data_IF_819734730038
#
_entry.id   IF_819734730038
#
_cell.length_a   1.000
_cell.length_b   1.000
_cell.length_c   1.000
_cell.angle_alpha   90.00
_cell.angle_beta   90.00
_cell.angle_gamma   90.00
#
_symmetry.space_group_name_H-M   'P 1'
#
loop_
_entity.id
_entity.type
_entity.pdbx_description
1 polymer ?
2 non-polymer ?
3 water ?
#
# COMPACT_ATOMS: atom_id res chain seq x y z
N UNK A 5 21.13 -9.56 -17.19
CA UNK A 5 19.76 -9.40 -17.72
C UNK A 5 18.86 -8.84 -16.62
N UNK A 6 17.93 -8.00 -17.08
CA UNK A 6 16.96 -7.35 -16.22
C UNK A 6 15.88 -8.35 -15.80
N UNK A 7 15.27 -8.11 -14.64
CA UNK A 7 14.17 -8.92 -14.17
C UNK A 7 12.89 -8.47 -14.85
N UNK A 8 12.91 -7.31 -15.52
CA UNK A 8 11.74 -6.73 -16.15
C UNK A 8 11.11 -7.70 -17.15
N UNK A 9 9.78 -7.85 -17.07
CA UNK A 9 9.00 -8.64 -18.02
C UNK A 9 8.40 -7.65 -19.02
N UNK A 10 8.91 -7.64 -20.25
CA UNK A 10 8.47 -6.66 -21.23
C UNK A 10 6.96 -6.70 -21.48
N UNK A 11 6.30 -7.86 -21.42
CA UNK A 11 4.88 -7.86 -21.69
C UNK A 11 4.12 -7.16 -20.52
N UNK A 12 4.54 -7.38 -19.27
CA UNK A 12 3.99 -6.66 -18.13
C UNK A 12 4.31 -5.17 -18.25
N UNK A 13 5.56 -4.83 -18.59
CA UNK A 13 5.97 -3.43 -18.74
C UNK A 13 5.03 -2.71 -19.73
N UNK A 14 4.78 -3.35 -20.88
CA UNK A 14 3.92 -2.79 -21.91
C UNK A 14 2.51 -2.59 -21.38
N UNK A 15 1.96 -3.62 -20.72
CA UNK A 15 0.61 -3.53 -20.17
C UNK A 15 0.49 -2.37 -19.18
N UNK A 16 1.45 -2.29 -18.23
CA UNK A 16 1.47 -1.23 -17.20
C UNK A 16 1.52 0.18 -17.81
N UNK A 17 2.42 0.35 -18.79
CA UNK A 17 2.54 1.61 -19.51
C UNK A 17 1.22 2.05 -20.15
N UNK A 18 0.59 1.16 -20.92
CA UNK A 18 -0.66 1.47 -21.60
C UNK A 18 -1.77 1.77 -20.61
N UNK A 19 -1.90 0.94 -19.54
CA UNK A 19 -2.96 1.17 -18.58
C UNK A 19 -2.72 2.47 -17.82
N UNK A 20 -1.48 2.75 -17.42
CA UNK A 20 -1.23 3.97 -16.67
C UNK A 20 -1.62 5.18 -17.51
N UNK A 21 -1.17 5.19 -18.77
CA UNK A 21 -1.41 6.32 -19.66
C UNK A 21 -2.89 6.55 -19.91
N UNK A 22 -3.66 5.47 -20.04
CA UNK A 22 -5.09 5.55 -20.23
C UNK A 22 -5.77 6.25 -19.05
N UNK A 23 -5.36 5.91 -17.82
CA UNK A 23 -5.97 6.44 -16.62
C UNK A 23 -5.58 7.90 -16.37
N UNK A 24 -4.29 8.20 -16.58
CA UNK A 24 -3.82 9.57 -16.43
C UNK A 24 -4.53 10.49 -17.43
N UNK A 25 -4.73 10.01 -18.67
CA UNK A 25 -5.46 10.78 -19.67
C UNK A 25 -6.91 10.97 -19.22
N UNK A 26 -7.58 9.85 -18.88
CA UNK A 26 -9.00 9.89 -18.57
C UNK A 26 -9.28 10.79 -17.36
N UNK A 27 -8.39 10.76 -16.36
CA UNK A 27 -8.61 11.49 -15.14
C UNK A 27 -7.98 12.88 -15.18
N UNK A 28 -7.35 13.22 -16.31
CA UNK A 28 -6.62 14.47 -16.50
C UNK A 28 -5.77 14.74 -15.25
N UNK A 29 -4.91 13.76 -14.96
CA UNK A 29 -4.03 13.81 -13.80
C UNK A 29 -2.67 14.39 -14.19
N UNK A 30 -1.96 14.87 -13.17
CA UNK A 30 -0.64 15.46 -13.35
C UNK A 30 0.40 14.38 -13.67
N UNK A 31 0.36 13.23 -12.99
CA UNK A 31 1.42 12.26 -13.13
C UNK A 31 0.94 10.92 -12.58
N UNK A 32 1.72 9.87 -12.84
CA UNK A 32 1.47 8.59 -12.20
C UNK A 32 2.59 7.60 -12.44
N UNK A 33 2.46 6.46 -11.73
CA UNK A 33 3.46 5.44 -11.64
C UNK A 33 2.78 4.07 -11.45
N UNK A 34 3.40 3.02 -11.98
CA UNK A 34 3.07 1.64 -11.66
C UNK A 34 4.34 0.87 -11.35
N UNK A 35 4.33 0.09 -10.27
CA UNK A 35 5.37 -0.85 -9.95
C UNK A 35 4.71 -2.24 -9.87
N UNK A 36 5.35 -3.22 -10.50
CA UNK A 36 5.01 -4.64 -10.35
C UNK A 36 6.23 -5.39 -9.81
N UNK A 37 6.05 -6.07 -8.67
CA UNK A 37 7.09 -6.86 -8.08
C UNK A 37 6.71 -8.33 -8.12
N UNK A 38 7.74 -9.18 -8.19
CA UNK A 38 7.60 -10.57 -7.81
C UNK A 38 7.47 -10.67 -6.30
N UNK A 39 6.38 -11.29 -5.86
CA UNK A 39 5.95 -11.27 -4.48
C UNK A 39 6.83 -12.12 -3.59
N UNK A 40 7.60 -13.06 -4.19
CA UNK A 40 8.43 -13.96 -3.42
C UNK A 40 9.91 -13.74 -3.67
N UNK A 41 10.29 -12.83 -4.57
CA UNK A 41 11.70 -12.57 -4.81
C UNK A 41 12.10 -11.09 -4.65
N UNK A 42 11.16 -10.16 -4.80
CA UNK A 42 11.47 -8.73 -4.78
C UNK A 42 11.99 -8.18 -6.11
N UNK A 43 12.08 -9.04 -7.12
CA UNK A 43 12.47 -8.60 -8.44
C UNK A 43 11.39 -7.69 -9.00
N UNK A 44 11.83 -6.65 -9.68
CA UNK A 44 10.96 -5.71 -10.35
C UNK A 44 10.57 -6.30 -11.69
N UNK A 45 9.27 -6.60 -11.88
CA UNK A 45 8.78 -7.12 -13.15
C UNK A 45 8.37 -5.98 -14.07
N UNK A 46 7.98 -4.85 -13.50
CA UNK A 46 7.61 -3.67 -14.27
C UNK A 46 7.72 -2.42 -13.40
N UNK A 47 8.08 -1.32 -14.04
CA UNK A 47 8.22 -0.05 -13.37
C UNK A 47 8.06 1.01 -14.44
N UNK A 48 6.99 1.78 -14.33
CA UNK A 48 6.61 2.75 -15.36
C UNK A 48 6.18 4.04 -14.68
N UNK A 49 6.52 5.17 -15.31
CA UNK A 49 6.14 6.48 -14.85
C UNK A 49 5.64 7.28 -16.04
N UNK A 50 4.80 8.28 -15.80
CA UNK A 50 4.51 9.31 -16.79
C UNK A 50 5.82 10.02 -17.14
N UNK A 51 5.90 10.76 -18.30
CA UNK A 51 7.19 11.25 -18.81
C UNK A 51 7.92 12.15 -17.82
N UNK A 52 9.26 12.02 -17.75
CA UNK A 52 10.05 12.75 -16.78
C UNK A 52 10.87 11.82 -15.89
N UNK A 53 11.20 12.27 -14.68
CA UNK A 53 12.06 11.50 -13.82
C UNK A 53 11.39 10.17 -13.38
N UNK A 54 12.21 9.30 -12.81
CA UNK A 54 11.79 8.00 -12.30
C UNK A 54 11.13 8.18 -10.92
N UNK A 55 9.90 8.71 -10.92
CA UNK A 55 9.18 9.10 -9.71
C UNK A 55 9.00 7.92 -8.74
N UNK A 56 8.81 6.72 -9.28
CA UNK A 56 8.66 5.50 -8.48
C UNK A 56 9.78 5.31 -7.47
N UNK A 57 11.00 5.81 -7.80
CA UNK A 57 12.14 5.61 -6.94
C UNK A 57 12.60 6.95 -6.31
N UNK A 58 12.43 8.08 -7.01
CA UNK A 58 12.99 9.38 -6.60
C UNK A 58 12.08 10.18 -5.67
N UNK A 59 10.77 10.00 -5.79
CA UNK A 59 9.79 10.87 -5.13
C UNK A 59 9.22 10.12 -3.93
N UNK A 60 8.95 10.83 -2.83
CA UNK A 60 8.33 10.22 -1.65
C UNK A 60 6.90 10.77 -1.56
N UNK A 61 5.96 9.90 -1.20
CA UNK A 61 4.57 10.28 -0.95
C UNK A 61 4.26 9.90 0.50
N UNK A 62 3.25 10.52 1.10
CA UNK A 62 2.68 9.96 2.32
C UNK A 62 1.82 8.76 1.94
N UNK A 63 1.99 7.57 2.55
CA UNK A 63 1.25 6.39 2.09
C UNK A 63 -0.26 6.49 2.37
N UNK A 64 -0.66 7.30 3.38
CA UNK A 64 -2.06 7.38 3.72
C UNK A 64 -2.59 6.00 4.12
N UNK A 65 -3.79 5.66 3.65
CA UNK A 65 -4.48 4.46 4.07
C UNK A 65 -3.72 3.19 3.68
N UNK A 66 -2.77 3.31 2.72
CA UNK A 66 -1.99 2.16 2.28
C UNK A 66 -1.05 1.67 3.40
N UNK A 67 -0.87 2.45 4.47
CA UNK A 67 -0.11 2.03 5.65
C UNK A 67 -0.92 1.16 6.61
N UNK A 68 -2.27 1.22 6.55
CA UNK A 68 -3.13 0.63 7.57
C UNK A 68 -2.93 -0.88 7.71
N UNK A 69 -2.69 -1.66 6.64
CA UNK A 69 -2.39 -3.08 6.83
C UNK A 69 -1.22 -3.37 7.75
N UNK A 70 -0.21 -2.50 7.73
CA UNK A 70 0.98 -2.65 8.56
C UNK A 70 0.68 -2.42 10.03
N UNK A 71 -0.15 -1.40 10.34
CA UNK A 71 -0.54 -1.14 11.71
C UNK A 71 -1.31 -2.34 12.25
N UNK A 72 -2.19 -2.87 11.41
CA UNK A 72 -2.96 -4.05 11.74
C UNK A 72 -2.02 -5.24 11.94
N UNK A 73 -1.08 -5.43 11.02
CA UNK A 73 -0.12 -6.53 11.18
C UNK A 73 0.65 -6.49 12.50
N UNK A 74 1.11 -5.30 12.87
CA UNK A 74 1.87 -5.12 14.10
C UNK A 74 1.00 -5.49 15.31
N UNK A 75 -0.25 -5.03 15.33
CA UNK A 75 -1.16 -5.36 16.40
C UNK A 75 -1.38 -6.88 16.54
N UNK A 76 -1.68 -7.56 15.44
CA UNK A 76 -1.94 -9.00 15.47
C UNK A 76 -0.67 -9.75 15.86
N UNK A 77 0.48 -9.30 15.33
CA UNK A 77 1.73 -10.01 15.52
C UNK A 77 2.14 -9.97 17.00
N UNK A 78 1.77 -8.91 17.71
CA UNK A 78 2.15 -8.74 19.13
C UNK A 78 1.44 -9.75 20.03
N UNK A 79 0.34 -10.33 19.53
CA UNK A 79 -0.49 -11.19 20.34
C UNK A 79 -1.51 -10.40 21.17
N UNK A 80 -1.47 -9.06 21.12
CA UNK A 80 -2.34 -8.26 21.97
C UNK A 80 -3.72 -8.09 21.35
N UNK A 81 -3.85 -8.30 20.04
CA UNK A 81 -5.10 -8.06 19.33
C UNK A 81 -5.38 -9.32 18.51
N UNK A 82 -6.63 -9.74 18.52
CA UNK A 82 -7.16 -10.75 17.62
C UNK A 82 -7.98 -10.05 16.54
N UNK A 83 -8.09 -10.66 15.34
CA UNK A 83 -8.84 -10.07 14.23
C UNK A 83 -10.32 -9.88 14.56
N UNK A 84 -10.87 -10.68 15.50
CA UNK A 84 -12.27 -10.57 15.88
C UNK A 84 -12.50 -9.48 16.93
N UNK A 85 -11.46 -8.86 17.49
CA UNK A 85 -11.62 -7.78 18.44
C UNK A 85 -12.39 -6.62 17.79
N UNK A 86 -13.25 -6.02 18.60
CA UNK A 86 -14.10 -4.90 18.24
C UNK A 86 -13.54 -3.65 18.91
N UNK A 87 -13.59 -2.52 18.21
CA UNK A 87 -13.08 -1.27 18.73
C UNK A 87 -14.16 -0.21 18.63
N UNK A 88 -14.10 0.76 19.54
CA UNK A 88 -14.92 1.95 19.43
C UNK A 88 -14.31 2.86 18.34
N UNK A 89 -15.07 3.13 17.28
CA UNK A 89 -14.55 3.86 16.14
C UNK A 89 -15.21 5.23 15.99
N UNK A 90 -15.82 5.73 17.07
CA UNK A 90 -16.37 7.08 17.04
C UNK A 90 -15.23 8.10 17.01
N UNK A 91 -15.44 9.29 16.39
CA UNK A 91 -14.51 10.41 16.49
C UNK A 91 -14.00 10.63 17.92
N UNK A 92 -12.74 11.04 18.09
CA UNK A 92 -12.22 11.34 19.42
C UNK A 92 -11.07 12.34 19.28
N UNK A 93 -10.67 12.91 20.42
CA UNK A 93 -9.68 13.98 20.48
C UNK A 93 -8.36 13.44 21.02
N UNK A 94 -7.27 13.99 20.49
CA UNK A 94 -5.94 13.85 21.06
C UNK A 94 -5.39 15.27 21.24
N UNK A 95 -5.06 15.60 22.49
CA UNK A 95 -5.04 16.98 22.93
C UNK A 95 -6.31 17.70 22.45
N UNK A 96 -6.13 18.65 21.53
CA UNK A 96 -7.23 19.33 20.91
C UNK A 96 -7.25 19.05 19.40
N UNK A 97 -6.79 17.85 19.01
CA UNK A 97 -6.91 17.39 17.63
C UNK A 97 -8.02 16.36 17.59
N UNK A 98 -8.72 16.27 16.44
CA UNK A 98 -9.77 15.28 16.25
C UNK A 98 -9.27 14.18 15.31
N UNK A 99 -9.47 12.93 15.71
CA UNK A 99 -9.34 11.81 14.80
C UNK A 99 -10.76 11.35 14.47
N UNK A 100 -11.08 11.26 13.17
CA UNK A 100 -12.43 10.93 12.77
C UNK A 100 -12.37 10.28 11.39
N UNK A 101 -13.41 9.52 11.07
CA UNK A 101 -13.59 8.87 9.78
C UNK A 101 -14.59 9.71 8.98
N UNK A 102 -14.33 9.75 7.66
CA UNK A 102 -15.23 10.13 6.58
C UNK A 102 -16.66 9.68 6.89
N UNK A 103 -16.86 8.36 6.99
CA UNK A 103 -18.13 7.74 7.32
C UNK A 103 -18.04 7.13 8.72
N UNK A 104 -18.93 7.56 9.63
CA UNK A 104 -18.83 7.18 11.02
C UNK A 104 -19.45 5.79 11.23
N UNK A 105 -18.65 4.88 11.79
CA UNK A 105 -19.18 3.67 12.36
C UNK A 105 -18.91 3.72 13.85
N UNK A 106 -19.90 3.37 14.70
CA UNK A 106 -19.72 3.32 16.14
C UNK A 106 -18.68 2.32 16.60
N UNK A 107 -18.71 1.14 15.98
CA UNK A 107 -17.76 0.07 16.29
C UNK A 107 -17.40 -0.66 15.01
N UNK A 108 -16.18 -1.19 14.98
CA UNK A 108 -15.72 -2.02 13.88
C UNK A 108 -14.79 -3.06 14.48
N UNK A 109 -14.80 -4.26 13.92
CA UNK A 109 -13.77 -5.23 14.25
C UNK A 109 -12.59 -5.00 13.32
N UNK A 110 -11.56 -5.82 13.43
CA UNK A 110 -10.32 -5.52 12.71
C UNK A 110 -10.55 -5.69 11.22
N UNK A 111 -11.33 -6.69 10.83
CA UNK A 111 -11.74 -6.83 9.45
C UNK A 111 -12.43 -5.55 8.95
N UNK A 112 -13.39 -5.04 9.74
CA UNK A 112 -14.04 -3.78 9.43
C UNK A 112 -13.10 -2.58 9.30
N UNK A 113 -12.07 -2.51 10.16
CA UNK A 113 -11.16 -1.38 10.11
C UNK A 113 -10.42 -1.40 8.77
N UNK A 114 -10.05 -2.60 8.33
CA UNK A 114 -9.37 -2.79 7.05
C UNK A 114 -10.32 -2.48 5.87
N UNK A 115 -11.51 -3.09 5.89
CA UNK A 115 -12.51 -3.05 4.82
C UNK A 115 -12.95 -1.62 4.57
N UNK A 116 -13.22 -0.89 5.68
CA UNK A 116 -13.80 0.44 5.61
C UNK A 116 -12.72 1.51 5.71
N UNK A 117 -11.47 1.12 5.97
CA UNK A 117 -10.36 2.06 5.99
C UNK A 117 -10.51 3.11 7.09
N UNK A 118 -10.73 2.64 8.33
CA UNK A 118 -10.97 3.50 9.48
C UNK A 118 -9.68 4.12 10.06
N UNK A 119 -9.55 5.45 10.01
CA UNK A 119 -8.50 6.15 10.74
C UNK A 119 -8.61 5.94 12.24
N UNK A 120 -9.83 6.02 12.77
CA UNK A 120 -10.01 5.94 14.19
C UNK A 120 -9.54 4.55 14.68
N UNK A 121 -10.05 3.48 14.03
CA UNK A 121 -9.71 2.14 14.44
C UNK A 121 -8.21 1.87 14.33
N UNK A 122 -7.60 2.36 13.26
CA UNK A 122 -6.17 2.19 13.07
C UNK A 122 -5.40 2.87 14.21
N UNK A 123 -5.81 4.10 14.57
CA UNK A 123 -5.11 4.85 15.58
C UNK A 123 -5.21 4.16 16.95
N UNK A 124 -6.33 3.47 17.24
CA UNK A 124 -6.56 2.76 18.50
C UNK A 124 -5.63 1.54 18.59
N UNK A 125 -5.37 0.90 17.45
CA UNK A 125 -4.44 -0.21 17.41
C UNK A 125 -3.03 0.25 17.71
N UNK A 126 -2.58 1.34 17.06
CA UNK A 126 -1.26 1.91 17.26
C UNK A 126 -1.07 2.43 18.69
N UNK A 127 -2.14 2.92 19.30
CA UNK A 127 -2.06 3.49 20.64
C UNK A 127 -1.79 2.42 21.71
N UNK A 128 -1.83 1.13 21.37
CA UNK A 128 -1.45 0.08 22.28
C UNK A 128 0.07 -0.06 22.38
N UNK A 129 0.81 0.67 21.56
CA UNK A 129 2.25 0.53 21.48
C UNK A 129 2.90 1.87 21.79
N UNK A 130 4.17 1.79 22.17
CA UNK A 130 4.94 3.00 22.41
C UNK A 130 5.47 3.61 21.11
N UNK A 131 5.86 4.90 21.14
CA UNK A 131 6.45 5.52 19.97
C UNK A 131 7.64 4.71 19.45
N UNK A 132 8.50 4.23 20.36
CA UNK A 132 9.67 3.48 19.96
C UNK A 132 9.28 2.17 19.25
N UNK A 133 8.29 1.43 19.76
CA UNK A 133 7.83 0.19 19.14
C UNK A 133 7.28 0.44 17.74
N UNK A 134 6.50 1.51 17.58
CA UNK A 134 5.93 1.81 16.25
C UNK A 134 7.01 2.26 15.29
N UNK A 135 7.93 3.10 15.75
CA UNK A 135 9.03 3.54 14.90
C UNK A 135 9.88 2.35 14.44
N UNK A 136 10.22 1.46 15.36
CA UNK A 136 11.05 0.31 15.05
C UNK A 136 10.35 -0.57 14.02
N UNK A 137 9.03 -0.69 14.12
CA UNK A 137 8.29 -1.47 13.15
C UNK A 137 8.32 -0.77 11.78
N UNK A 138 8.09 0.56 11.71
CA UNK A 138 8.13 1.26 10.42
C UNK A 138 9.53 1.16 9.82
N UNK A 139 10.57 1.34 10.64
CA UNK A 139 11.95 1.19 10.22
C UNK A 139 12.21 -0.20 9.63
N UNK A 140 11.69 -1.25 10.27
CA UNK A 140 11.86 -2.62 9.85
C UNK A 140 11.13 -2.94 8.53
N UNK A 141 10.10 -2.17 8.18
CA UNK A 141 9.45 -2.30 6.89
C UNK A 141 10.25 -1.59 5.82
N UNK A 142 11.24 -0.79 6.23
CA UNK A 142 12.09 -0.08 5.30
C UNK A 142 11.79 1.41 5.17
N UNK A 143 10.90 1.96 6.02
CA UNK A 143 10.57 3.38 5.91
C UNK A 143 11.77 4.17 6.41
N UNK A 144 12.19 5.16 5.62
CA UNK A 144 13.35 5.98 5.88
C UNK A 144 14.65 5.23 5.63
N UNK A 145 14.60 4.02 5.06
CA UNK A 145 15.79 3.23 4.79
C UNK A 145 16.05 3.19 3.29
N UNK A 146 17.34 3.32 2.93
CA UNK A 146 17.78 3.12 1.57
C UNK A 146 17.64 1.65 1.16
N UNK A 147 17.03 1.43 0.01
CA UNK A 147 16.92 0.10 -0.58
C UNK A 147 18.21 -0.37 -1.26
N UNK A 148 19.02 0.55 -1.83
CA UNK A 148 20.22 0.14 -2.55
C UNK A 148 19.84 -0.71 -3.78
N UNK A 149 18.78 -0.24 -4.51
CA UNK A 149 18.15 -0.98 -5.59
C UNK A 149 19.06 -1.01 -6.82
N UNK A 150 19.99 -0.06 -6.87
CA UNK A 150 20.80 0.15 -8.04
C UNK A 150 20.37 1.38 -8.84
N UNK A 151 19.18 1.93 -8.53
CA UNK A 151 18.73 3.12 -9.22
C UNK A 151 19.50 4.30 -8.63
N UNK A 152 19.90 5.28 -9.49
CA UNK A 152 20.41 6.56 -8.98
C UNK A 152 19.23 7.37 -8.45
N UNK A 153 19.50 8.27 -7.50
CA UNK A 153 18.50 9.24 -7.07
C UNK A 153 17.40 8.59 -6.22
N UNK A 154 17.67 7.37 -5.71
CA UNK A 154 16.69 6.65 -4.91
C UNK A 154 16.49 7.39 -3.59
N UNK A 155 15.25 7.74 -3.24
CA UNK A 155 14.97 8.34 -1.93
C UNK A 155 14.86 7.27 -0.85
N UNK A 156 15.31 7.62 0.36
CA UNK A 156 15.10 6.83 1.55
C UNK A 156 13.73 7.09 2.16
N UNK A 157 13.06 8.16 1.72
CA UNK A 157 11.82 8.59 2.35
C UNK A 157 12.09 9.25 3.71
N UNK A 158 11.08 9.30 4.57
CA UNK A 158 11.13 10.12 5.76
C UNK A 158 10.49 9.34 6.91
N UNK A 159 11.28 9.08 7.95
CA UNK A 159 10.75 8.57 9.21
C UNK A 159 11.39 9.32 10.38
N UNK A 160 10.64 10.27 10.96
CA UNK A 160 11.16 11.14 12.02
C UNK A 160 11.35 10.30 13.28
N UNK A 161 12.41 10.62 14.03
CA UNK A 161 12.69 9.89 15.27
C UNK A 161 11.48 9.94 16.21
N UNK A 162 11.16 8.80 16.80
CA UNK A 162 10.14 8.67 17.83
C UNK A 162 10.43 9.56 19.04
N UNK A 163 11.70 9.93 19.22
CA UNK A 163 12.09 10.78 20.33
C UNK A 163 11.48 12.16 20.21
N UNK A 164 10.90 12.50 19.04
CA UNK A 164 10.27 13.80 18.85
C UNK A 164 8.81 13.65 18.43
N UNK A 165 8.15 12.51 18.68
CA UNK A 165 6.74 12.39 18.35
C UNK A 165 5.84 12.96 19.44
N UNK A 166 4.83 13.75 19.04
CA UNK A 166 3.68 14.04 19.87
C UNK A 166 2.69 12.90 19.74
N UNK A 167 1.71 12.85 20.65
CA UNK A 167 0.76 11.75 20.67
C UNK A 167 -0.08 11.77 19.40
N UNK A 168 -0.41 12.98 18.89
CA UNK A 168 -1.20 13.08 17.65
C UNK A 168 -0.42 12.47 16.49
N UNK A 169 0.91 12.64 16.49
CA UNK A 169 1.75 12.22 15.38
C UNK A 169 1.82 10.69 15.30
N UNK A 170 1.89 10.03 16.45
CA UNK A 170 1.78 8.58 16.46
C UNK A 170 0.48 8.12 15.78
N UNK A 171 -0.65 8.75 16.14
CA UNK A 171 -1.92 8.42 15.53
C UNK A 171 -1.87 8.66 14.01
N UNK A 172 -1.47 9.87 13.56
CA UNK A 172 -1.51 10.19 12.15
C UNK A 172 -0.49 9.33 11.37
N UNK A 173 0.63 8.95 11.98
CA UNK A 173 1.57 8.07 11.33
C UNK A 173 0.96 6.68 11.11
N UNK A 174 0.12 6.22 12.06
CA UNK A 174 -0.47 4.90 11.95
C UNK A 174 -1.41 4.81 10.75
N UNK A 175 -2.01 5.92 10.30
CA UNK A 175 -2.85 5.88 9.12
C UNK A 175 -2.17 6.62 7.98
N UNK A 176 -0.84 6.71 8.01
CA UNK A 176 -0.04 6.99 6.83
C UNK A 176 0.35 8.44 6.55
N UNK A 177 0.27 9.37 7.52
CA UNK A 177 0.71 10.73 7.31
C UNK A 177 1.90 11.08 8.21
N UNK A 178 2.76 11.99 7.75
CA UNK A 178 3.90 12.42 8.59
C UNK A 178 5.14 11.53 8.41
N UNK A 179 4.97 10.42 7.69
CA UNK A 179 6.05 9.58 7.18
C UNK A 179 5.87 9.48 5.67
N UNK A 180 6.97 9.21 4.94
CA UNK A 180 6.99 9.31 3.49
C UNK A 180 7.84 8.16 2.94
N UNK A 181 7.39 7.62 1.80
CA UNK A 181 8.18 6.64 1.08
C UNK A 181 7.82 6.66 -0.40
N UNK A 182 8.76 6.15 -1.19
CA UNK A 182 8.55 6.06 -2.63
C UNK A 182 7.53 4.93 -2.88
N UNK A 183 6.94 4.93 -4.07
CA UNK A 183 6.08 3.83 -4.48
C UNK A 183 6.83 2.51 -4.47
N UNK A 184 8.10 2.48 -4.89
CA UNK A 184 8.89 1.27 -4.85
C UNK A 184 9.13 0.81 -3.41
N UNK A 185 9.39 1.72 -2.46
CA UNK A 185 9.53 1.36 -1.07
C UNK A 185 8.22 0.78 -0.55
N UNK A 186 7.08 1.35 -0.97
CA UNK A 186 5.79 0.91 -0.48
C UNK A 186 5.52 -0.50 -1.03
N UNK A 187 5.77 -0.74 -2.32
CA UNK A 187 5.64 -2.09 -2.88
C UNK A 187 6.55 -3.07 -2.13
N UNK A 188 7.78 -2.69 -1.87
CA UNK A 188 8.72 -3.51 -1.13
C UNK A 188 8.18 -3.90 0.24
N UNK A 189 7.64 -2.92 0.98
CA UNK A 189 7.07 -3.16 2.30
C UNK A 189 6.00 -4.27 2.27
N UNK A 190 5.21 -4.33 1.17
CA UNK A 190 4.20 -5.36 1.01
C UNK A 190 4.77 -6.77 0.85
N UNK A 191 6.10 -6.96 0.65
CA UNK A 191 6.70 -8.28 0.65
C UNK A 191 6.64 -8.91 2.02
N UNK A 192 6.55 -8.09 3.07
CA UNK A 192 6.32 -8.61 4.42
C UNK A 192 5.04 -9.43 4.45
N UNK A 193 4.01 -8.97 3.75
CA UNK A 193 2.74 -9.66 3.72
C UNK A 193 2.76 -10.85 2.75
N UNK A 194 3.43 -10.72 1.59
CA UNK A 194 3.43 -11.74 0.57
C UNK A 194 4.47 -12.84 0.82
N UNK A 195 5.62 -12.50 1.42
CA UNK A 195 6.71 -13.45 1.61
C UNK A 195 6.71 -13.94 3.05
N UNK A 196 5.54 -14.28 3.60
CA UNK A 196 5.42 -14.96 4.89
C UNK A 196 6.20 -14.24 6.01
N UNK A 197 6.08 -12.90 6.02
CA UNK A 197 6.51 -12.07 7.12
C UNK A 197 7.92 -11.53 7.01
N UNK A 198 8.60 -11.82 5.90
CA UNK A 198 9.98 -11.39 5.71
C UNK A 198 10.04 -10.31 4.63
N UNK A 199 10.73 -9.23 4.96
CA UNK A 199 10.97 -8.15 4.01
C UNK A 199 12.04 -8.59 3.02
N UNK A 200 11.75 -8.41 1.73
CA UNK A 200 12.68 -8.73 0.68
C UNK A 200 13.41 -7.50 0.17
N UNK A 201 14.64 -7.65 -0.37
CA UNK A 201 15.30 -6.61 -1.13
C UNK A 201 14.65 -6.50 -2.50
N UNK A 202 14.71 -5.32 -3.09
CA UNK A 202 14.24 -5.15 -4.43
C UNK A 202 15.46 -5.06 -5.33
N UNK A 203 15.27 -5.53 -6.56
CA UNK A 203 16.32 -5.59 -7.55
C UNK A 203 15.68 -5.53 -8.93
N UNK A 204 16.36 -4.89 -9.89
CA UNK A 204 15.95 -4.95 -11.29
C UNK A 204 16.78 -5.96 -12.09
N UNK A 205 17.63 -6.75 -11.42
CA UNK A 205 18.40 -7.80 -12.07
C UNK A 205 17.77 -9.15 -11.76
N UNK A 206 17.84 -10.07 -12.73
CA UNK A 206 17.42 -11.44 -12.49
C UNK A 206 18.21 -12.03 -11.34
N UNK A 207 17.55 -12.68 -10.38
CA UNK A 207 18.21 -13.22 -9.20
C UNK A 207 18.90 -14.53 -9.54
N UNK A 208 20.01 -14.80 -8.87
CA UNK A 208 20.79 -16.01 -9.08
C UNK A 208 20.80 -16.81 -7.80
N UNK A 209 20.61 -16.15 -6.67
CA UNK A 209 20.57 -16.80 -5.37
C UNK A 209 19.21 -16.43 -4.78
N UNK A 210 18.67 -17.30 -3.91
CA UNK A 210 17.47 -17.00 -3.14
C UNK A 210 17.71 -15.75 -2.31
N UNK A 211 16.92 -14.66 -2.44
CA UNK A 211 17.15 -13.48 -1.59
C UNK A 211 17.03 -13.75 -0.10
N UNK A 212 17.85 -13.08 0.70
CA UNK A 212 17.79 -13.19 2.16
C UNK A 212 16.76 -12.17 2.67
N UNK A 213 15.63 -12.67 3.18
CA UNK A 213 14.57 -11.84 3.72
C UNK A 213 14.82 -11.58 5.20
N UNK A 214 14.36 -10.44 5.72
CA UNK A 214 14.51 -10.16 7.13
C UNK A 214 13.14 -10.27 7.81
N UNK A 215 13.07 -11.03 8.90
CA UNK A 215 11.85 -11.34 9.61
C UNK A 215 11.30 -10.10 10.32
N UNK A 216 10.05 -9.73 9.98
CA UNK A 216 9.40 -8.57 10.58
C UNK A 216 8.18 -9.03 11.37
N UNK A 217 7.40 -9.96 10.83
CA UNK A 217 6.27 -10.55 11.51
C UNK A 217 6.29 -12.05 11.27
N UNK A 218 5.54 -12.75 12.10
CA UNK A 218 5.33 -14.17 11.91
C UNK A 218 4.61 -14.46 10.60
N UNK A 219 4.93 -15.60 10.01
CA UNK A 219 4.22 -16.11 8.84
C UNK A 219 2.71 -16.21 9.10
N UNK A 220 2.29 -16.69 10.27
CA UNK A 220 0.86 -16.79 10.60
C UNK A 220 0.16 -15.41 10.56
N UNK A 221 0.86 -14.37 11.02
CA UNK A 221 0.31 -13.02 10.98
C UNK A 221 0.14 -12.55 9.52
N UNK A 222 1.18 -12.74 8.70
CA UNK A 222 1.12 -12.36 7.30
C UNK A 222 -0.07 -13.04 6.62
N UNK A 223 -0.28 -14.34 6.90
CA UNK A 223 -1.37 -15.07 6.29
C UNK A 223 -2.72 -14.45 6.66
N UNK A 224 -2.89 -14.14 7.94
CA UNK A 224 -4.12 -13.55 8.43
C UNK A 224 -4.37 -12.19 7.81
N UNK A 225 -3.32 -11.36 7.71
CA UNK A 225 -3.49 -10.02 7.15
C UNK A 225 -3.88 -10.11 5.68
N UNK A 226 -3.31 -11.07 4.94
CA UNK A 226 -3.68 -11.25 3.55
C UNK A 226 -5.16 -11.60 3.45
N UNK A 227 -5.65 -12.44 4.40
CA UNK A 227 -7.05 -12.85 4.40
C UNK A 227 -7.92 -11.63 4.67
N UNK A 228 -7.54 -10.79 5.64
CA UNK A 228 -8.30 -9.57 5.91
C UNK A 228 -8.35 -8.64 4.71
N UNK A 229 -7.22 -8.50 4.00
CA UNK A 229 -7.16 -7.60 2.85
C UNK A 229 -8.05 -8.02 1.68
N UNK A 230 -8.49 -9.30 1.59
CA UNK A 230 -9.45 -9.65 0.56
C UNK A 230 -10.79 -8.90 0.79
N UNK A 231 -11.09 -8.50 2.03
CA UNK A 231 -12.34 -7.77 2.30
C UNK A 231 -12.41 -6.45 1.53
N UNK A 232 -11.25 -5.87 1.16
CA UNK A 232 -11.16 -4.56 0.54
C UNK A 232 -11.70 -4.65 -0.88
N UNK A 233 -11.53 -5.83 -1.51
CA UNK A 233 -11.92 -6.00 -2.91
C UNK A 233 -13.26 -6.71 -3.08
N UNK A 234 -13.89 -7.16 -1.99
CA UNK A 234 -15.21 -7.74 -2.07
C UNK A 234 -16.24 -6.71 -1.68
N UNK A 235 -17.52 -7.04 -1.94
CA UNK A 235 -18.63 -6.15 -1.64
C UNK A 235 -18.53 -5.64 -0.21
N UNK A 236 -18.67 -4.32 -0.04
CA UNK A 236 -18.51 -3.70 1.26
C UNK A 236 -17.15 -3.01 1.44
N UNK A 237 -16.15 -3.39 0.64
CA UNK A 237 -14.84 -2.74 0.76
C UNK A 237 -14.71 -1.48 -0.11
N UNK A 238 -13.66 -0.71 0.18
CA UNK A 238 -13.37 0.49 -0.55
C UNK A 238 -12.77 0.19 -1.92
N UNK A 239 -12.32 -1.05 -2.17
CA UNK A 239 -11.48 -1.34 -3.33
C UNK A 239 -12.08 -2.39 -4.27
N UNK A 240 -13.42 -2.41 -4.45
CA UNK A 240 -14.05 -3.40 -5.31
C UNK A 240 -13.70 -3.17 -6.79
N UNK A 241 -13.36 -1.95 -7.20
CA UNK A 241 -12.94 -1.72 -8.57
C UNK A 241 -11.65 -2.49 -8.93
N UNK A 242 -10.91 -2.98 -7.92
CA UNK A 242 -9.66 -3.69 -8.18
C UNK A 242 -9.80 -5.20 -8.15
N UNK A 243 -11.03 -5.71 -7.94
CA UNK A 243 -11.32 -7.14 -7.97
C UNK A 243 -10.99 -7.67 -9.37
N UNK A 244 -10.42 -8.89 -9.41
CA UNK A 244 -9.96 -9.51 -10.63
C UNK A 244 -10.73 -10.80 -10.86
N UNK A 245 -11.24 -10.98 -12.09
CA UNK A 245 -12.08 -12.14 -12.39
C UNK A 245 -11.25 -13.42 -12.25
N UNK A 246 -11.73 -14.38 -11.45
CA UNK A 246 -11.08 -15.66 -11.34
C UNK A 246 -10.11 -15.77 -10.16
N UNK A 247 -9.91 -14.67 -9.43
CA UNK A 247 -8.99 -14.66 -8.30
C UNK A 247 -9.54 -13.91 -7.10
N UNK A 248 -8.99 -14.24 -5.94
CA UNK A 248 -9.14 -13.44 -4.73
C UNK A 248 -7.93 -12.51 -4.62
N UNK A 249 -8.18 -11.22 -4.40
CA UNK A 249 -7.14 -10.20 -4.41
C UNK A 249 -7.11 -9.50 -3.05
N UNK A 250 -5.92 -9.44 -2.45
CA UNK A 250 -5.78 -8.64 -1.25
C UNK A 250 -5.28 -7.26 -1.67
N UNK A 251 -5.92 -6.19 -1.21
CA UNK A 251 -5.51 -4.86 -1.66
C UNK A 251 -5.85 -3.82 -0.61
N UNK A 252 -5.26 -2.62 -0.80
CA UNK A 252 -5.55 -1.46 0.02
C UNK A 252 -5.58 -0.22 -0.86
N UNK A 253 -6.65 0.55 -0.68
CA UNK A 253 -6.86 1.84 -1.31
C UNK A 253 -6.20 2.91 -0.45
N UNK A 254 -5.82 4.02 -1.06
CA UNK A 254 -5.33 5.18 -0.34
C UNK A 254 -5.74 6.44 -1.10
N UNK A 255 -6.39 7.35 -0.40
CA UNK A 255 -6.76 8.65 -0.92
C UNK A 255 -6.26 9.72 0.07
N UNK A 256 -5.32 10.54 -0.34
CA UNK A 256 -4.70 11.55 0.51
C UNK A 256 -5.00 12.94 -0.03
N UNK A 257 -5.32 13.89 0.85
CA UNK A 257 -5.15 15.30 0.53
C UNK A 257 -3.67 15.59 0.34
N UNK A 258 -3.37 16.42 -0.65
CA UNK A 258 -1.99 16.64 -1.06
C UNK A 258 -1.29 17.67 -0.16
N UNK A 259 -0.08 17.31 0.28
CA UNK A 259 0.78 18.17 1.08
C UNK A 259 1.53 19.11 0.13
N UNK A 260 1.15 20.41 0.17
CA UNK A 260 1.53 21.44 -0.81
C UNK A 260 1.78 22.76 -0.06
N UNK A 261 3.07 23.03 0.26
CA UNK A 261 3.56 24.25 0.93
C UNK A 261 3.48 24.10 2.45
N UNK A 262 3.66 22.86 2.95
CA UNK A 262 3.38 22.54 4.34
C UNK A 262 1.88 22.36 4.64
N UNK A 263 1.01 22.89 3.77
CA UNK A 263 -0.45 22.84 3.95
C UNK A 263 -0.97 21.53 3.36
N UNK A 264 -1.96 20.90 4.00
CA UNK A 264 -2.75 19.91 3.32
C UNK A 264 -3.99 20.57 2.72
N UNK A 265 -4.12 20.49 1.39
CA UNK A 265 -5.15 21.23 0.68
C UNK A 265 -6.30 20.29 0.33
N UNK A 266 -7.51 20.84 0.25
CA UNK A 266 -8.73 20.05 0.19
C UNK A 266 -9.19 19.88 -1.25
N UNK A 267 -8.49 20.51 -2.20
CA UNK A 267 -8.92 20.48 -3.59
C UNK A 267 -7.83 19.82 -4.44
N UNK A 268 -6.84 19.17 -3.81
CA UNK A 268 -5.89 18.32 -4.53
C UNK A 268 -5.70 17.01 -3.78
N UNK A 269 -5.65 15.90 -4.53
CA UNK A 269 -5.53 14.59 -3.90
C UNK A 269 -4.55 13.71 -4.64
N UNK A 270 -4.08 12.64 -3.97
CA UNK A 270 -3.22 11.65 -4.59
C UNK A 270 -3.89 10.30 -4.33
N UNK A 271 -4.10 9.50 -5.40
CA UNK A 271 -4.78 8.21 -5.32
C UNK A 271 -3.75 7.08 -5.43
N UNK A 272 -3.85 6.11 -4.50
CA UNK A 272 -2.92 5.00 -4.47
C UNK A 272 -3.74 3.70 -4.40
N UNK A 273 -3.26 2.67 -5.10
CA UNK A 273 -3.90 1.36 -4.99
C UNK A 273 -2.78 0.32 -5.02
N UNK A 274 -2.73 -0.53 -3.99
CA UNK A 274 -1.70 -1.55 -3.94
C UNK A 274 -2.34 -2.88 -3.54
N UNK A 275 -1.85 -3.97 -4.14
CA UNK A 275 -2.38 -5.27 -3.78
C UNK A 275 -1.54 -6.42 -4.34
N UNK A 276 -2.05 -7.62 -4.10
CA UNK A 276 -1.34 -8.83 -4.46
C UNK A 276 -2.38 -9.88 -4.75
N UNK A 277 -1.95 -10.84 -5.55
CA UNK A 277 -2.81 -11.95 -5.89
C UNK A 277 -1.92 -13.08 -6.42
N UNK A 278 -2.40 -14.33 -6.44
CA UNK A 278 -3.58 -14.77 -5.66
C UNK A 278 -3.44 -14.54 -4.16
N UNK A 279 -4.51 -14.13 -3.49
CA UNK A 279 -4.37 -13.62 -2.13
C UNK A 279 -3.74 -14.68 -1.22
N UNK A 280 -4.12 -15.96 -1.35
CA UNK A 280 -3.66 -16.96 -0.39
C UNK A 280 -2.21 -17.35 -0.67
N UNK A 281 -1.79 -17.33 -1.94
CA UNK A 281 -0.45 -17.74 -2.33
C UNK A 281 0.10 -16.77 -3.37
N UNK A 282 0.40 -15.50 -3.00
CA UNK A 282 0.58 -14.47 -4.03
C UNK A 282 1.83 -14.63 -4.89
N UNK A 283 1.69 -14.29 -6.17
CA UNK A 283 2.81 -14.29 -7.13
C UNK A 283 3.34 -12.88 -7.41
N UNK A 284 2.44 -11.86 -7.37
CA UNK A 284 2.81 -10.52 -7.75
C UNK A 284 2.18 -9.49 -6.79
N UNK A 285 2.90 -8.37 -6.65
CA UNK A 285 2.42 -7.12 -6.04
C UNK A 285 2.34 -6.11 -7.16
N UNK A 286 1.21 -5.41 -7.23
CA UNK A 286 1.01 -4.30 -8.14
C UNK A 286 0.67 -3.07 -7.31
N UNK A 287 1.40 -1.98 -7.53
CA UNK A 287 1.20 -0.71 -6.85
C UNK A 287 1.02 0.38 -7.91
N UNK A 288 0.01 1.21 -7.70
CA UNK A 288 -0.33 2.25 -8.65
C UNK A 288 -0.50 3.54 -7.88
N UNK A 289 0.04 4.65 -8.39
CA UNK A 289 -0.29 5.96 -7.83
C UNK A 289 -0.59 6.92 -9.00
N UNK A 290 -1.61 7.75 -8.83
CA UNK A 290 -1.95 8.83 -9.75
C UNK A 290 -2.09 10.12 -8.94
N UNK A 291 -1.32 11.13 -9.39
CA UNK A 291 -1.16 12.41 -8.70
C UNK A 291 -2.14 13.43 -9.31
N UNK A 292 -2.99 14.00 -8.48
CA UNK A 292 -3.85 15.13 -8.81
C UNK A 292 -4.74 14.81 -9.99
N UNK A 293 -5.65 13.82 -9.88
CA UNK A 293 -6.71 13.65 -10.87
C UNK A 293 -7.62 14.87 -10.79
N UNK A 294 -8.16 15.32 -11.92
CA UNK A 294 -8.94 16.55 -11.90
C UNK A 294 -10.26 16.39 -12.67
N UNK A 295 -10.60 15.19 -13.19
CA UNK A 295 -11.70 15.10 -14.13
C UNK A 295 -13.04 14.88 -13.41
N UNK A 296 -13.01 14.68 -12.08
CA UNK A 296 -14.20 14.65 -11.25
C UNK A 296 -13.89 13.87 -9.96
N UNK A 297 -13.78 12.53 -10.12
CA UNK A 297 -13.51 11.61 -9.04
C UNK A 297 -12.04 11.69 -8.63
N UNK A 298 -11.76 11.47 -7.35
CA UNK A 298 -10.39 11.48 -6.88
C UNK A 298 -10.12 10.31 -5.94
N UNK A 299 -11.17 9.58 -5.53
CA UNK A 299 -10.96 8.43 -4.66
C UNK A 299 -10.14 7.35 -5.37
N UNK A 300 -9.29 6.68 -4.60
CA UNK A 300 -8.43 5.63 -5.14
C UNK A 300 -9.23 4.56 -5.88
N UNK A 301 -10.41 4.20 -5.36
CA UNK A 301 -11.21 3.15 -5.98
C UNK A 301 -11.53 3.45 -7.45
N UNK A 302 -11.91 4.71 -7.78
CA UNK A 302 -12.31 5.06 -9.14
C UNK A 302 -11.13 5.43 -10.02
N UNK A 303 -10.08 6.00 -9.45
CA UNK A 303 -8.99 6.50 -10.23
C UNK A 303 -7.96 5.40 -10.50
N UNK A 304 -7.52 4.70 -9.46
CA UNK A 304 -6.42 3.76 -9.58
C UNK A 304 -6.90 2.30 -9.57
N UNK A 305 -8.07 2.01 -9.02
CA UNK A 305 -8.58 0.64 -8.95
C UNK A 305 -8.63 -0.03 -10.32
N UNK A 306 -9.19 0.61 -11.39
CA UNK A 306 -9.21 0.00 -12.72
C UNK A 306 -7.85 -0.26 -13.37
N UNK A 307 -6.84 0.58 -13.09
CA UNK A 307 -5.51 0.27 -13.59
C UNK A 307 -4.94 -0.93 -12.83
N UNK A 308 -5.12 -0.98 -11.50
CA UNK A 308 -4.71 -2.16 -10.75
C UNK A 308 -5.38 -3.42 -11.31
N UNK A 309 -6.68 -3.35 -11.59
CA UNK A 309 -7.42 -4.52 -12.05
C UNK A 309 -6.82 -5.07 -13.35
N UNK A 310 -6.59 -4.19 -14.33
CA UNK A 310 -6.09 -4.59 -15.64
C UNK A 310 -4.64 -5.05 -15.53
N UNK A 311 -3.82 -4.38 -14.71
CA UNK A 311 -2.43 -4.76 -14.67
C UNK A 311 -2.25 -6.07 -13.90
N UNK A 312 -2.99 -6.25 -12.78
CA UNK A 312 -2.90 -7.48 -12.01
C UNK A 312 -3.45 -8.66 -12.84
N UNK A 313 -4.64 -8.46 -13.43
CA UNK A 313 -5.29 -9.50 -14.23
C UNK A 313 -4.40 -9.92 -15.40
N UNK A 314 -3.86 -8.93 -16.11
CA UNK A 314 -2.96 -9.17 -17.24
C UNK A 314 -1.66 -9.84 -16.82
N UNK A 315 -1.11 -9.45 -15.64
CA UNK A 315 0.14 -9.98 -15.13
C UNK A 315 0.02 -11.48 -14.82
N UNK A 316 -1.05 -11.85 -14.12
CA UNK A 316 -1.31 -13.25 -13.76
C UNK A 316 -1.47 -14.09 -15.03
N UNK A 317 -2.13 -13.54 -16.05
CA UNK A 317 -2.28 -14.20 -17.33
C UNK A 317 -0.91 -14.38 -17.99
N UNK A 318 -0.09 -13.34 -18.04
CA UNK A 318 1.23 -13.40 -18.64
C UNK A 318 2.12 -14.41 -17.94
N UNK A 319 2.07 -14.47 -16.61
CA UNK A 319 2.94 -15.37 -15.87
C UNK A 319 2.39 -16.80 -15.85
N UNK A 320 1.21 -17.04 -16.44
CA UNK A 320 0.65 -18.40 -16.53
C UNK A 320 0.16 -18.95 -15.18
N UNK A 321 -0.50 -18.09 -14.39
CA UNK A 321 -1.08 -18.47 -13.12
C UNK A 321 -2.57 -18.72 -13.39
N UNK A 322 -3.04 -19.93 -13.12
CA UNK A 322 -4.43 -20.29 -13.34
C UNK A 322 -5.35 -19.62 -12.34
N UNK A 323 -6.52 -19.12 -12.78
CA UNK A 323 -7.58 -18.71 -11.87
C UNK A 323 -7.90 -19.75 -10.79
N UNK A 324 -8.12 -19.28 -9.56
CA UNK A 324 -8.43 -20.14 -8.42
C UNK A 324 -9.94 -20.34 -8.29
N UNK A 325 -10.74 -19.62 -9.06
CA UNK A 325 -12.17 -19.84 -9.11
C UNK A 325 -12.73 -19.58 -10.50
N UNK A 326 -13.92 -20.12 -10.81
CA UNK A 326 -14.51 -19.94 -12.14
C UNK A 326 -14.63 -18.46 -12.46
N UNK A 327 -14.31 -18.08 -13.69
CA UNK A 327 -14.63 -16.76 -14.19
C UNK A 327 -16.14 -16.63 -14.20
N UNK A 328 -16.66 -15.40 -14.25
CA UNK A 328 -18.10 -15.18 -14.14
C UNK A 328 -18.68 -14.67 -15.46
X LIG B 1 -9.94 12.60 1.61
X LIG B 1 -6.69 12.22 5.16
X LIG B 1 -5.70 13.17 4.79
X LIG B 1 -3.08 15.14 6.60
X LIG B 1 -1.26 14.87 9.11
X LIG B 1 -4.53 14.21 8.33
X LIG B 1 -7.97 7.63 4.61
X LIG B 1 -12.50 15.44 2.50
X LIG B 1 -11.72 14.77 1.38
X LIG B 1 -10.89 15.83 0.67
X LIG B 1 -12.59 13.85 0.50
X LIG B 1 -10.47 13.70 2.27
X LIG B 1 -10.01 14.09 3.51
X LIG B 1 -9.03 13.38 4.17
X LIG B 1 -8.55 12.26 3.54
X LIG B 1 -8.96 11.87 2.27
X LIG B 1 -7.42 11.45 4.20
X LIG B 1 -5.37 13.44 3.69
X LIG B 1 -5.08 13.86 5.90
X LIG B 1 -3.98 14.95 5.63
X LIG B 1 -3.48 14.94 8.13
X LIG B 1 -2.65 15.49 9.19
X LIG B 1 -4.89 13.95 9.42
X LIG B 1 -5.35 13.59 7.17
X LIG B 1 -6.17 12.81 7.50
X LIG B 1 -7.86 10.17 4.83
X LIG B 1 -8.23 10.16 5.93
X LIG B 1 -7.59 8.98 4.07
X LIG B 1 -9.48 7.74 4.87
X LIG B 1 -10.14 7.63 3.44
X LIG B 1 -11.11 8.51 2.92
X LIG B 1 -11.55 8.25 1.63
X LIG B 1 -11.06 7.17 0.85
X LIG B 1 -10.06 6.35 1.36
X LIG B 1 -9.52 5.13 0.59
X LIG B 1 -9.36 5.14 -0.66
X LIG B 1 -9.46 4.04 1.24
X LIG B 1 -9.65 6.57 2.66
X LIG B 1 -8.60 5.77 3.20
X LIG B 1 -7.48 6.51 3.53
X LIG B 1 -6.71 6.92 2.42
#
# INVERSE_FOLDING_TARGET
GSGGALSLDQRIQTLAYEELNKAVEYHQAKAGTVVVLDARTGEILALVNTPGRNRAVTDMIEPGSAMKPFTIAKALDSGKVDATDTFNTLPYKIGSATVQDTHVYPTLDVRGIMQKSSNVGTSKLSAMFTPKEMYDFYHDLGVGVRMHSGFPGETAGLLRSWRRWQKIEQATMSFGYGLQLSLLQLARAYTVLTHDGELLPVSFEKQAVAPKGKRVIKASTAKKVRELMVSVTEAGGTGTAGAVDGFDVGAKTGTARKLVNGRYVDYKHVATFIGFAPAKNPRVIVAVTIDEPTANGYYSGVVTGPVFKQVMGGSLNILGVSPTKPLTNV
A1BJC C10 N12 C13 C17 C20 C21 C28 O01 P02 O03 O04 C05 C06 C07 C08 C09 C11 O14 N15 C16 N18 C19 O22 C23 O24 C25 O26 N27 C29 C30 C31 C32 C33 C34 C35 O36 O37 C38 O39 B40 O41
#
